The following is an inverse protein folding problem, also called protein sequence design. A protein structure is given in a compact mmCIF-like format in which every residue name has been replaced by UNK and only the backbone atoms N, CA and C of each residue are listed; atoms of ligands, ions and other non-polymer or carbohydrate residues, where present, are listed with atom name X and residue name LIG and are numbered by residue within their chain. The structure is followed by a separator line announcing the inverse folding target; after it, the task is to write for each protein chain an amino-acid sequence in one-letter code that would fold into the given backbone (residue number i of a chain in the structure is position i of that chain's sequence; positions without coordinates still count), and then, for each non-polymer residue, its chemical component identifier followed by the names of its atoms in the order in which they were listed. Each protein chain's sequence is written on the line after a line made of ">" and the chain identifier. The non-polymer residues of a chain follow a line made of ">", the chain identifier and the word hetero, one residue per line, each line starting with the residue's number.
data_IF_305929365021
#
_entry.id   IF_305929365021
#
_cell.length_a   1.000
_cell.length_b   1.000
_cell.length_c   1.000
_cell.angle_alpha   90.00
_cell.angle_beta   90.00
_cell.angle_gamma   90.00
#
_symmetry.space_group_name_H-M   'P 1'
#
loop_
_entity.id
_entity.type
_entity.pdbx_description
1 polymer ?
#
# COMPACT_ATOMS: atom_id res chain seq x y z
N UNK A 1 -6.18 10.75 -2.96
CA UNK A 1 -5.02 10.39 -3.90
C UNK A 1 -4.06 11.62 -4.04
N UNK A 2 -2.63 11.63 -3.70
CA UNK A 2 -1.33 12.47 -4.20
C UNK A 2 -0.12 11.58 -4.80
N UNK A 3 0.09 12.51 -5.85
CA UNK A 3 1.15 11.85 -6.55
C UNK A 3 2.53 11.68 -5.50
N UNK A 4 3.56 11.13 -4.99
CA UNK A 4 4.62 11.10 -4.81
C UNK A 4 5.49 12.03 -5.42
N UNK A 5 6.77 12.07 -4.66
CA UNK A 5 7.60 13.36 -4.41
C UNK A 5 9.48 12.74 -5.37
N UNK A 6 9.63 13.12 -6.71
CA UNK A 6 10.65 12.74 -6.99
C UNK A 6 11.88 13.33 -6.34
N UNK A 7 12.93 12.27 -5.41
CA UNK A 7 14.36 12.31 -5.04
C UNK A 7 15.04 11.58 -5.75
N UNK A 8 16.33 11.88 -6.14
CA UNK A 8 17.08 11.60 -6.64
C UNK A 8 18.06 11.24 -5.85
N UNK A 9 18.82 9.81 -6.43
CA UNK A 9 19.63 9.03 -5.45
C UNK A 9 21.04 9.83 -4.83
N UNK A 10 21.67 11.01 -5.75
CA UNK A 10 22.39 12.25 -5.73
C UNK A 10 22.06 12.66 -4.06
N UNK A 11 20.34 13.42 -4.31
CA UNK A 11 20.04 14.04 -3.02
C UNK A 11 19.31 13.02 -1.94
N UNK A 12 19.35 11.92 -2.31
CA UNK A 12 19.27 10.71 -1.23
C UNK A 12 20.37 11.03 0.41
N UNK A 13 19.65 11.21 1.56
CA UNK A 13 20.57 11.64 2.87
C UNK A 13 20.40 9.97 3.85
N UNK A 14 21.59 8.98 4.14
CA UNK A 14 21.27 8.20 4.56
C UNK A 14 20.44 8.24 5.88
N UNK A 15 19.53 7.61 6.63
CA UNK A 15 18.42 7.69 7.66
C UNK A 15 17.94 6.88 7.68
N UNK A 16 17.12 6.82 8.42
CA UNK A 16 16.09 6.21 8.56
C UNK A 16 14.50 5.99 8.24
N UNK A 17 14.24 6.94 7.70
CA UNK A 17 12.53 7.40 6.99
C UNK A 17 12.53 6.41 5.82
N UNK A 18 11.40 5.54 5.62
CA UNK A 18 11.68 4.77 4.92
C UNK A 18 11.04 5.19 3.37
N UNK A 19 11.67 5.09 1.93
CA UNK A 19 11.68 5.66 0.84
C UNK A 19 11.14 4.47 -0.05
N UNK A 20 9.89 4.89 -0.49
CA UNK A 20 8.98 3.29 -1.15
C UNK A 20 9.55 3.99 -2.50
N UNK A 21 9.83 3.16 -3.33
CA UNK A 21 10.20 3.21 -4.65
C UNK A 21 8.89 2.22 -5.41
N UNK A 22 8.66 2.12 -6.72
CA UNK A 22 7.91 0.97 -7.63
C UNK A 22 8.86 0.23 -7.77
N UNK A 23 8.81 -0.45 -6.69
CA UNK A 23 9.14 -1.79 -6.80
C UNK A 23 8.25 -3.19 -6.19
N UNK A 24 8.15 -3.79 -6.73
CA UNK A 24 6.96 -5.55 -6.01
C UNK A 24 7.54 -5.86 -5.09
N UNK A 25 8.74 -5.67 -4.60
CA UNK A 25 9.72 -6.06 -3.48
C UNK A 25 9.64 -5.31 -1.79
N UNK A 26 9.79 -6.03 -1.05
CA UNK A 26 10.10 -5.45 0.21
C UNK A 26 9.13 -3.86 0.60
N UNK A 27 7.76 -4.22 0.33
CA UNK A 27 6.41 -3.69 0.50
C UNK A 27 6.48 -2.42 -0.56
N UNK A 28 7.36 -2.53 -1.50
CA UNK A 28 7.82 -1.14 -2.01
C UNK A 28 9.10 -0.15 -1.55
N UNK A 29 9.68 -0.62 -0.39
CA UNK A 29 11.10 0.01 0.53
C UNK A 29 12.64 -0.52 -0.47
N UNK A 30 12.58 0.94 -0.79
CA UNK A 30 13.71 0.81 -2.05
C UNK A 30 15.48 1.65 -1.12
N UNK A 31 14.97 2.13 -0.20
CA UNK A 31 16.02 2.64 0.57
C UNK A 31 15.76 3.41 1.71
N UNK A 32 16.52 3.47 2.90
CA UNK A 32 16.52 4.51 4.25
C UNK A 32 16.66 5.59 3.37
N UNK A 33 16.07 6.73 4.61
CA UNK A 33 16.43 8.38 3.69
C UNK A 33 16.66 9.27 4.97
N UNK A 34 17.16 9.80 5.29
CA UNK A 34 16.94 11.50 6.28
C UNK A 34 16.22 12.18 5.57
N UNK A 35 15.66 12.39 4.88
CA UNK A 35 14.93 13.31 4.00
C UNK A 35 13.74 13.02 4.73
N UNK A 36 13.10 14.16 5.07
CA UNK A 36 12.09 14.93 6.02
C UNK A 36 10.82 15.27 5.18
N UNK A 37 11.04 16.42 3.64
CA UNK A 37 10.48 17.60 3.97
C UNK A 37 8.80 16.75 2.91
N UNK A 38 8.92 15.78 2.59
CA UNK A 38 8.02 15.23 2.12
C UNK A 38 7.45 13.93 2.82
N UNK A 39 7.30 13.92 3.83
CA UNK A 39 6.88 12.31 4.64
C UNK A 39 5.14 12.24 4.09
N UNK A 40 4.77 11.52 3.63
CA UNK A 40 3.66 11.00 3.79
C UNK A 40 3.22 10.34 5.56
N UNK A 41 2.37 10.20 5.83
CA UNK A 41 1.65 9.39 7.16
C UNK A 41 1.56 8.11 7.38
N UNK A 42 2.02 7.69 7.82
CA UNK A 42 1.20 6.30 8.03
C UNK A 42 -0.27 5.84 7.57
N UNK A 43 -0.87 4.45 8.20
CA UNK A 43 -2.00 4.32 7.65
C UNK A 43 -2.76 4.32 6.05
N UNK A 44 -1.56 4.43 5.20
CA UNK A 44 -1.94 4.93 3.63
C UNK A 44 -1.47 4.03 2.54
N UNK A 45 -2.04 3.59 1.73
CA UNK A 45 -2.27 2.49 1.11
C UNK A 45 -0.94 3.31 -0.40
N UNK A 46 -0.16 2.80 -0.78
CA UNK A 46 1.07 3.11 -2.00
C UNK A 46 0.56 2.22 -3.37
N UNK A 47 0.64 2.65 -4.83
CA UNK A 47 0.35 2.23 -5.49
C UNK A 47 1.32 2.74 -6.70
N UNK A 48 2.00 1.35 -6.87
CA UNK A 48 2.79 2.11 -8.61
C UNK A 48 1.81 2.36 -9.54
N UNK A 49 2.44 3.60 -9.98
CA UNK A 49 1.63 3.47 -11.56
C UNK A 49 2.05 3.62 -12.62
N UNK A 50 4.01 3.83 -12.82
CA UNK A 50 4.85 3.56 -13.20
C UNK A 50 6.16 2.41 -12.66
N UNK A 51 6.68 1.84 -13.42
CA UNK A 51 7.93 0.73 -13.27
C UNK A 51 6.96 -0.51 -12.73
N UNK A 52 6.82 -0.85 -11.46
CA UNK A 52 6.27 -2.05 -11.17
C UNK A 52 4.41 -1.86 -11.19
N UNK A 53 4.40 -0.97 -12.34
CA UNK A 53 2.36 -1.41 -12.37
C UNK A 53 1.92 -1.84 -11.78
N UNK A 54 0.84 -1.53 -10.81
CA UNK A 54 -0.59 -2.19 -10.03
C UNK A 54 0.26 -2.99 -8.97
N UNK A 55 1.62 -2.81 -8.64
CA UNK A 55 1.91 -3.33 -7.02
C UNK A 55 1.24 -1.98 -6.24
N UNK A 56 0.70 -2.96 -5.16
CA UNK A 56 0.12 -2.09 -4.06
C UNK A 56 0.30 -2.65 -2.76
N UNK A 57 0.35 -1.72 -1.71
CA UNK A 57 1.52 -1.69 -0.15
C UNK A 57 0.28 -0.89 0.42
N UNK A 58 -0.07 -1.60 1.77
CA UNK A 58 -0.40 -0.52 2.92
C UNK A 58 1.45 -0.57 3.29
N UNK A 59 0.77 0.55 4.03
CA UNK A 59 2.03 1.15 4.68
C UNK A 59 1.68 2.07 6.28
N UNK A 60 2.18 1.11 6.86
CA UNK A 60 2.16 1.52 8.60
C UNK A 60 3.22 2.36 9.34
N UNK A 61 3.89 2.81 8.55
CA UNK A 61 4.77 3.62 9.24
C UNK A 61 4.82 4.88 8.24
N UNK A 62 5.47 6.29 8.32
CA UNK A 62 5.86 7.32 7.76
C UNK A 62 6.57 7.14 6.63
N UNK A 63 6.56 7.51 5.84
CA UNK A 63 7.57 7.02 4.46
C UNK A 63 7.31 8.60 3.51
N UNK A 64 8.49 8.86 2.75
CA UNK A 64 8.28 9.22 1.35
C UNK A 64 8.20 8.42 0.26
N UNK A 65 7.23 9.02 -0.78
CA UNK A 65 6.80 7.95 -2.25
C UNK A 65 7.76 8.57 -2.68
N UNK A 66 8.80 7.81 -4.19
CA UNK A 66 8.90 8.52 -4.88
C UNK A 66 8.17 8.73 -6.37
N UNK A 67 8.39 9.52 -7.16
CA UNK A 67 7.16 10.44 -8.34
C UNK A 67 6.70 9.16 -9.06
N UNK A 68 7.24 7.74 -8.93
CA UNK A 68 6.72 6.59 -9.69
C UNK A 68 4.84 6.22 -9.26
N UNK A 69 5.26 6.44 -7.40
CA UNK A 69 3.76 6.51 -6.67
C UNK A 69 3.01 6.93 -6.27
N UNK A 70 2.16 6.37 -6.82
CA UNK A 70 1.25 7.35 -6.32
C UNK A 70 0.36 6.98 -4.76
N UNK A 71 -0.06 7.84 -3.69
CA UNK A 71 -0.53 7.55 -1.96
C UNK A 71 -1.81 7.77 -1.86
N UNK A 72 -2.92 6.82 -1.26
CA UNK A 72 -4.34 6.80 -1.37
C UNK A 72 -4.23 7.42 0.61
N UNK A 73 -5.63 8.48 0.44
CA UNK A 73 -5.53 8.80 1.82
C UNK A 73 -6.97 8.23 2.15
N UNK A 74 -7.06 6.79 3.04
CA UNK A 74 -8.16 6.85 3.70
C UNK A 74 -9.44 8.22 3.66
N UNK A 75 -10.57 7.97 3.14
CA UNK A 75 -11.38 8.67 4.06
C UNK A 75 -12.45 7.95 4.83
N UNK A 76 -12.10 7.35 5.86
CA UNK A 76 -12.84 6.31 6.82
C UNK A 76 -11.67 6.04 8.03
N UNK A 77 -11.95 5.49 8.93
CA UNK A 77 -10.78 5.27 10.00
C UNK A 77 -10.68 3.95 9.29
N UNK A 78 -8.83 3.90 9.08
CA UNK A 78 -8.32 2.58 8.43
C UNK A 78 -7.11 1.84 9.69
N UNK A 79 -7.39 0.82 9.99
CA UNK A 79 -7.10 -0.23 10.29
C UNK A 79 -5.79 -0.75 10.24
N UNK A 80 -4.97 -1.37 10.77
CA UNK A 80 -3.61 -2.20 9.61
C UNK A 80 -4.20 -3.30 9.02
N UNK A 81 -5.14 -4.19 9.81
CA UNK A 81 -5.97 -5.16 9.37
C UNK A 81 -6.83 -4.84 7.78
N UNK A 82 -7.87 -3.51 8.14
CA UNK A 82 -8.72 -3.13 6.76
C UNK A 82 -7.15 -2.74 6.04
N UNK A 83 -6.59 -1.96 6.03
CA UNK A 83 -5.45 -1.43 4.93
C UNK A 83 -4.91 -2.85 4.01
N UNK A 84 -4.40 -4.01 4.91
CA UNK A 84 -3.51 -5.44 4.77
C UNK A 84 -5.22 -5.97 3.94
N UNK A 85 -6.51 -5.69 3.89
CA UNK A 85 -7.38 -6.25 3.30
C UNK A 85 -7.82 -5.32 2.05
N UNK A 86 -7.52 -4.12 1.81
CA UNK A 86 -7.84 -3.53 0.95
C UNK A 86 -6.57 -3.03 0.20
N UNK A 87 -5.22 -3.40 0.28
CA UNK A 87 -4.50 -3.57 -0.72
C UNK A 87 -4.68 -4.67 -2.13
N UNK A 88 -4.41 -5.56 -1.62
CA UNK A 88 -4.51 -6.90 -2.69
C UNK A 88 -5.82 -6.51 -3.75
N UNK A 89 -6.09 -5.97 -2.92
CA UNK A 89 -8.37 -6.20 -4.16
C UNK A 89 -7.46 -4.37 -5.33
N UNK A 90 -7.03 -3.84 -4.31
CA UNK A 90 -6.65 -2.23 -5.52
C UNK A 90 -5.35 -3.02 -6.36
N UNK A 91 -4.55 -4.31 -6.00
CA UNK A 91 -3.81 -4.88 -6.86
C UNK A 91 -4.25 -5.59 -7.98
N UNK A 92 -5.07 -6.37 -7.58
CA UNK A 92 -5.91 -7.02 -8.07
C UNK A 92 -6.48 -6.02 -9.70
N UNK A 93 -6.97 -5.34 -9.08
CA UNK A 93 -7.17 -3.90 -10.46
C UNK A 93 -6.39 -3.59 -11.28
N UNK A 94 -4.98 -3.10 -10.53
CA UNK A 94 -3.94 -2.98 -11.20
C UNK A 94 -3.28 -3.62 -11.85
N UNK A 95 -3.59 -5.05 -11.65
CA UNK A 95 -3.06 -6.26 -12.77
C UNK A 95 -3.49 -5.86 -14.27
N UNK A 96 -5.04 -5.37 -14.47
CA UNK A 96 -5.20 -4.89 -15.79
C UNK A 96 -4.62 -3.99 -16.32
N UNK A 97 -3.10 -2.81 -16.15
CA UNK A 97 -2.65 -2.38 -16.16
C UNK A 97 -0.99 -3.02 -16.40
N UNK A 98 -0.82 -2.13 -17.69
CA UNK A 98 0.97 -2.40 -18.21
C UNK A 98 1.90 -1.21 -18.01
N UNK A 99 3.20 -1.36 -18.28
CA UNK A 99 4.26 -0.87 -18.23
C UNK A 99 3.46 0.59 -19.32
N UNK A 100 3.29 -0.04 -20.59
CA UNK A 100 2.83 0.66 -21.70
C UNK A 100 1.29 1.56 -21.39
N UNK A 101 0.47 1.32 -20.88
CA UNK A 101 -0.73 1.92 -20.48
C UNK A 101 -0.69 2.99 -19.38
N UNK A 102 0.13 2.26 -18.11
CA UNK A 102 0.34 2.83 -16.95
C UNK A 102 -1.08 3.21 -16.26
N UNK A 103 -0.93 2.97 -14.91
CA UNK A 103 -1.96 3.21 -13.91
C UNK A 103 -1.92 4.45 -13.71
N UNK A 104 -2.49 5.34 -14.52
CA UNK A 104 -2.42 7.06 -14.18
C UNK A 104 -3.86 7.49 -12.89
N UNK A 105 -3.43 8.43 -12.43
CA UNK A 105 -4.33 8.78 -11.27
C UNK A 105 -5.70 9.38 -11.75
N UNK A 106 -5.81 9.91 -13.00
CA UNK A 106 -7.24 10.17 -13.84
C UNK A 106 -8.14 8.95 -13.83
N UNK A 107 -7.06 7.77 -14.56
CA UNK A 107 -7.75 6.47 -14.55
C UNK A 107 -8.23 5.96 -13.23
N UNK A 108 -7.09 5.59 -12.68
CA UNK A 108 -7.41 5.12 -11.14
C UNK A 108 -8.45 5.81 -10.43
N UNK A 109 -9.04 6.84 -10.46
CA UNK A 109 -9.82 7.99 -9.68
C UNK A 109 -11.32 7.47 -10.42
N UNK A 110 -11.19 6.41 -11.32
CA UNK A 110 -12.51 5.77 -12.10
C UNK A 110 -12.54 4.48 -12.09
N UNK A 111 -11.18 3.75 -11.31
CA UNK A 111 -11.46 1.96 -11.30
C UNK A 111 -12.46 2.05 -9.75
N UNK A 112 -13.27 0.97 -9.82
CA UNK A 112 -13.67 0.56 -8.31
C UNK A 112 -12.98 -0.70 -7.77
N UNK A 113 -13.23 -1.22 -6.69
CA UNK A 113 -12.71 -2.12 -6.19
C UNK A 113 -14.03 -2.71 -5.41
N UNK A 114 -14.57 -3.82 -5.42
CA UNK A 114 -15.47 -4.69 -4.82
C UNK A 114 -14.95 -5.00 -3.26
N UNK A 115 -15.78 -4.59 -2.68
CA UNK A 115 -15.79 -4.78 -0.85
C UNK A 115 -16.98 -5.49 -0.76
N UNK A 116 -16.83 -6.31 1.34
CA UNK A 116 -18.03 -6.95 1.52
C UNK A 116 -19.10 -5.80 2.07
N UNK A 117 -19.83 -5.63 2.01
CA UNK A 117 -20.43 -4.55 2.86
C UNK A 117 -21.91 -5.15 4.20
N UNK A 118 -22.34 -4.16 4.34
CA UNK A 118 -22.97 -4.93 5.31
C UNK A 118 -24.53 -4.80 5.31
N UNK A 119 -25.38 -5.19 6.27
CA UNK A 119 -27.07 -5.11 5.98
C UNK A 119 -27.34 -3.56 5.53
N UNK A 120 -26.78 -2.43 5.57
CA UNK A 120 -27.42 -1.43 5.22
C UNK A 120 -26.75 -0.99 3.50
N UNK A 121 -25.81 -1.99 2.98
CA UNK A 121 -24.77 -1.57 2.20
C UNK A 121 -23.97 -1.30 2.40
N UNK A 122 -23.33 -0.58 3.07
CA UNK A 122 -22.60 0.14 3.33
C UNK A 122 -21.09 -0.86 3.51
N UNK A 123 -20.05 -0.80 3.59
CA UNK A 123 -18.81 -1.47 3.67
C UNK A 123 -18.23 -1.67 4.78
N UNK A 124 -18.54 -3.16 4.88
CA UNK A 124 -18.35 -3.97 6.00
C UNK A 124 -16.93 -3.67 6.71
N UNK A 125 -16.40 -2.21 7.51
CA UNK A 125 -15.11 -2.40 8.02
C UNK A 125 -14.97 -3.20 9.17
N UNK A 126 -16.10 -3.87 10.05
CA UNK A 126 -16.09 -4.47 11.02
C UNK A 126 -15.16 -6.10 10.57
N UNK A 127 -15.80 -6.34 9.43
CA UNK A 127 -15.87 -7.81 8.55
C UNK A 127 -14.54 -7.95 8.06
N UNK A 128 -14.03 -6.89 7.57
CA UNK A 128 -12.58 -6.44 6.60
C UNK A 128 -11.77 -6.81 7.86
N UNK A 129 -12.06 -5.97 8.59
CA UNK A 129 -10.62 -6.17 10.30
C UNK A 129 -10.83 -7.23 10.50
N UNK A 130 -11.91 -8.15 11.14
CA UNK A 130 -11.91 -9.09 11.94
C UNK A 130 -11.28 -10.14 10.68
N UNK A 131 -11.95 -10.19 10.32
CA UNK A 131 -11.02 -11.30 8.64
C UNK A 131 -9.63 -11.62 8.59
N UNK A 132 -8.92 -9.97 8.50
CA UNK A 132 -7.56 -10.06 8.70
C UNK A 132 -7.14 -9.68 9.88
N UNK A 133 -7.86 -10.07 10.88
CA UNK A 133 -6.83 -10.40 12.25
C UNK A 133 -6.89 -11.72 12.38
N UNK A 134 -7.76 -12.41 11.92
CA UNK A 134 -7.74 -14.16 12.10
C UNK A 134 -6.69 -14.59 10.90
N UNK A 135 -6.66 -14.32 9.56
CA UNK A 135 -5.99 -14.56 8.63
C UNK A 135 -4.58 -14.50 9.61
N UNK A 136 -3.83 -13.50 9.93
CA UNK A 136 -2.70 -13.18 10.73
C UNK A 136 -2.41 -14.31 11.51
N UNK A 137 -3.70 -14.38 12.40
CA UNK A 137 -3.33 -15.59 13.70
C UNK A 137 -3.06 -16.51 12.96
N UNK A 138 -3.77 -17.03 12.12
CA UNK A 138 -3.75 -18.42 11.76
C UNK A 138 -2.49 -18.65 11.21
N UNK A 139 -2.02 -17.56 10.14
CA UNK A 139 -0.54 -17.47 9.57
C UNK A 139 0.51 -17.49 10.50
N UNK A 140 0.45 -16.74 11.85
CA UNK A 140 1.39 -16.85 12.89
C UNK A 140 1.07 -18.16 13.60
N UNK A 141 0.56 -18.67 13.64
CA UNK A 141 0.41 -20.29 14.88
C UNK A 141 0.56 -21.54 13.31
N UNK A 142 0.45 -20.95 12.43
CA UNK A 142 1.61 -21.69 11.65
C UNK A 142 2.51 -22.17 11.65
N UNK A 143 3.29 -20.65 11.18
CA UNK A 143 4.57 -20.38 11.70
C UNK A 143 5.42 -20.92 12.67
N UNK A 144 4.45 -20.82 14.00
CA UNK A 144 5.05 -20.92 15.24
C UNK A 144 5.46 -22.61 15.06
N UNK A 145 4.55 -23.46 14.78
CA UNK A 145 4.29 -24.78 14.44
C UNK A 145 5.78 -25.02 13.69
N UNK A 146 6.42 -24.38 12.97
CA UNK A 146 7.17 -25.21 12.62
C UNK A 146 8.57 -24.75 12.80
N UNK A 147 8.89 -24.08 13.78
CA UNK A 147 9.92 -23.70 14.73
C UNK A 147 10.19 -24.46 15.86
N UNK A 148 9.18 -25.35 15.88
CA UNK A 148 9.48 -26.28 16.83
C UNK A 148 10.26 -27.39 16.74
N UNK A 149 11.44 -27.37 15.59
CA UNK A 149 11.75 -28.78 15.23
C UNK A 149 12.96 -28.76 15.52
#
# INVERSE_FOLDING_TARGET
>A
MVKGARLTKANMREGNNRFIGSSAMCNGLTALIANNEKLHPANTITVCYNGSVGETFYQDESFWASDDVNVLYPKFNMTKNIGLFIAPLIRYVGQRYAFIDKWRMDVMKKDCIKLPVDNNGCPDWSYMDSYMANVIKDSSDFLSNFMVV
#
